data_IF_807734489151
#
_entry.id   IF_807734489151
#
_cell.length_a   1.000
_cell.length_b   1.000
_cell.length_c   1.000
_cell.angle_alpha   90.00
_cell.angle_beta   90.00
_cell.angle_gamma   90.00
#
_symmetry.space_group_name_H-M   'P 1'
#
loop_
_entity.id
_entity.type
_entity.pdbx_description
1 polymer ?
#
# COMPACT_ATOMS: atom_id res chain seq x y z
N UNK A 1 16.26 -7.03 7.02
CA UNK A 1 15.76 -7.09 5.10
C UNK A 1 14.50 -8.44 6.14
N UNK A 2 13.55 -8.17 5.11
CA UNK A 2 12.19 -9.67 5.49
C UNK A 2 13.10 -10.40 4.07
N UNK A 3 13.31 -12.22 4.81
CA UNK A 3 13.60 -12.88 3.85
C UNK A 3 12.23 -13.91 3.64
N UNK A 4 11.60 -14.06 2.38
CA UNK A 4 10.54 -15.03 1.75
C UNK A 4 11.13 -16.58 2.02
N UNK A 5 10.07 -17.35 1.94
CA UNK A 5 10.09 -18.78 1.74
C UNK A 5 9.83 -19.06 0.61
N UNK A 6 10.69 -20.11 -0.08
CA UNK A 6 10.57 -20.75 -1.32
C UNK A 6 9.36 -20.56 -2.13
N UNK A 7 8.39 -20.77 -0.82
CA UNK A 7 6.61 -21.22 -1.32
C UNK A 7 6.01 -19.72 -1.17
N UNK A 8 6.81 -18.91 -0.80
CA UNK A 8 5.82 -17.64 -0.62
C UNK A 8 6.19 -16.57 -1.71
N UNK A 9 5.03 -16.65 -2.73
CA UNK A 9 4.39 -15.77 -3.68
C UNK A 9 5.48 -14.33 -3.95
N UNK A 10 6.07 -13.82 -2.52
CA UNK A 10 6.44 -12.53 -2.63
C UNK A 10 7.68 -12.64 -2.83
N UNK A 11 8.56 -14.11 -2.90
CA UNK A 11 9.88 -14.42 -3.19
C UNK A 11 9.90 -14.19 -4.18
N UNK A 12 8.69 -14.31 -5.28
CA UNK A 12 9.27 -13.69 -6.95
C UNK A 12 8.82 -12.91 -7.08
N UNK A 13 8.26 -11.85 -6.78
CA UNK A 13 7.72 -10.25 -7.07
C UNK A 13 8.91 -9.53 -6.97
N UNK A 14 9.30 -9.08 -8.33
CA UNK A 14 10.27 -7.98 -8.16
C UNK A 14 10.12 -6.80 -6.74
N UNK A 15 8.83 -6.53 -6.56
CA UNK A 15 8.63 -5.36 -5.65
C UNK A 15 9.16 -5.91 -4.09
N UNK A 16 9.10 -7.12 -3.99
CA UNK A 16 9.91 -7.22 -2.82
C UNK A 16 11.25 -8.34 -2.40
N UNK A 17 11.86 -7.68 -3.63
CA UNK A 17 13.79 -7.82 -3.53
C UNK A 17 14.19 -6.90 -3.07
N UNK A 18 15.04 -7.27 -1.87
CA UNK A 18 15.84 -5.93 -1.07
C UNK A 18 16.25 -5.06 -1.59
N UNK A 19 16.71 -4.40 -2.75
CA UNK A 19 16.96 -3.38 -3.46
C UNK A 19 15.38 -2.58 -3.37
N UNK A 20 14.41 -3.07 -3.69
CA UNK A 20 13.23 -2.62 -3.90
C UNK A 20 12.30 -2.96 -2.56
N UNK A 21 12.62 -3.11 -1.94
CA UNK A 21 12.28 -2.73 -0.43
C UNK A 21 12.49 -1.87 0.64
N UNK A 22 13.83 -1.61 0.30
CA UNK A 22 14.78 -0.59 0.57
C UNK A 22 14.90 0.83 0.13
N UNK A 23 14.75 0.64 -1.58
CA UNK A 23 14.15 1.97 -2.34
C UNK A 23 12.54 2.27 -1.86
N UNK A 24 11.85 1.80 -1.92
CA UNK A 24 10.26 1.72 -1.26
C UNK A 24 9.82 2.00 -0.22
N UNK A 25 10.96 1.73 0.88
CA UNK A 25 10.32 1.89 2.46
C UNK A 25 10.37 3.26 2.82
N UNK A 26 10.77 4.74 1.80
CA UNK A 26 10.68 6.02 2.03
C UNK A 26 9.04 5.98 2.07
N UNK A 27 8.37 5.66 1.33
CA UNK A 27 7.02 5.42 1.07
C UNK A 27 5.98 4.82 2.30
N UNK A 28 6.88 3.92 2.40
CA UNK A 28 6.09 3.31 3.89
C UNK A 28 6.17 3.73 4.79
N UNK A 29 7.65 4.32 5.36
CA UNK A 29 7.59 5.39 6.34
C UNK A 29 6.74 6.36 6.57
N UNK A 30 6.58 7.62 5.36
CA UNK A 30 5.59 7.99 5.38
C UNK A 30 3.89 7.85 5.82
N UNK A 31 3.51 6.80 5.18
CA UNK A 31 2.42 5.86 5.64
C UNK A 31 2.75 5.49 6.83
N UNK A 32 3.31 5.76 7.68
CA UNK A 32 3.46 5.30 8.87
C UNK A 32 3.24 6.13 9.72
N UNK A 33 4.15 7.15 9.69
CA UNK A 33 4.07 8.88 10.20
C UNK A 33 2.94 9.51 10.27
N UNK A 34 2.31 9.36 9.22
CA UNK A 34 0.61 9.73 9.06
C UNK A 34 -0.13 9.31 9.95
N UNK A 35 -0.09 7.68 9.86
CA UNK A 35 -0.92 6.61 10.64
C UNK A 35 -0.51 6.97 12.09
N UNK A 36 0.53 7.33 12.65
CA UNK A 36 1.01 7.75 14.09
C UNK A 36 0.03 8.85 14.54
N UNK A 37 0.66 9.97 13.65
CA UNK A 37 0.15 11.27 14.00
C UNK A 37 -1.81 10.83 14.29
N UNK A 38 -2.20 9.92 13.83
CA UNK A 38 -3.86 9.99 13.52
C UNK A 38 -4.36 8.74 14.42
N UNK A 39 -3.37 7.81 14.84
CA UNK A 39 -3.68 7.09 15.69
C UNK A 39 -4.28 5.80 15.09
N UNK A 40 -3.95 5.41 13.81
CA UNK A 40 -4.52 4.21 13.10
C UNK A 40 -3.66 3.77 12.54
N UNK A 41 -4.06 2.90 11.21
CA UNK A 41 -2.81 1.42 11.13
C UNK A 41 -2.38 2.44 9.66
N UNK A 42 -1.49 2.01 8.92
CA UNK A 42 -1.11 2.48 7.70
C UNK A 42 -1.95 1.94 6.32
N UNK A 43 -2.56 0.22 6.88
CA UNK A 43 -3.45 -0.26 5.74
C UNK A 43 -5.07 1.08 6.05
N UNK A 44 -5.07 1.67 6.75
CA UNK A 44 -5.99 2.33 7.10
C UNK A 44 -5.74 3.94 6.24
N UNK A 45 -4.88 4.34 6.51
CA UNK A 45 -3.90 5.04 5.72
C UNK A 45 -4.25 4.77 3.77
N UNK A 46 -3.39 4.24 3.36
CA UNK A 46 -4.05 3.65 2.11
C UNK A 46 -5.51 3.62 2.28
N UNK A 47 -5.71 2.75 2.27
CA UNK A 47 -7.48 3.11 2.23
C UNK A 47 -8.08 3.95 2.25
N UNK A 48 -8.21 5.37 2.93
CA UNK A 48 -8.53 6.32 2.60
C UNK A 48 -8.27 7.22 1.87
N UNK A 49 -6.63 7.23 1.62
CA UNK A 49 -6.43 7.85 0.56
C UNK A 49 -7.22 7.00 -1.02
N UNK A 50 -7.04 5.94 -1.09
CA UNK A 50 -7.78 5.49 -1.92
C UNK A 50 -8.88 6.33 -2.05
N UNK A 51 -10.24 6.25 -1.20
CA UNK A 51 -11.62 6.19 -1.30
C UNK A 51 -11.29 7.81 -1.19
N UNK A 52 -10.30 8.88 -0.90
CA UNK A 52 -10.03 10.27 -1.08
C UNK A 52 -9.79 10.77 -2.75
N UNK A 53 -9.77 9.88 -3.54
CA UNK A 53 -9.16 10.24 -4.64
C UNK A 53 -10.83 10.49 -5.95
N UNK A 54 -11.78 9.55 -5.70
CA UNK A 54 -12.79 9.91 -6.45
C UNK A 54 -14.30 9.62 -5.66
N UNK A 55 -15.01 9.97 -5.31
CA UNK A 55 -16.10 9.60 -5.24
C UNK A 55 -16.89 8.43 -5.26
N UNK A 56 -16.67 8.11 -6.42
CA UNK A 56 -17.06 6.75 -6.85
C UNK A 56 -15.89 5.16 -6.61
N UNK A 57 -14.90 5.65 -6.40
CA UNK A 57 -14.26 4.47 -5.65
C UNK A 57 -14.45 3.71 -4.56
N UNK A 58 -14.72 2.51 -4.85
CA UNK A 58 -15.23 1.50 -3.78
C UNK A 58 -13.82 0.41 -3.61
N UNK A 59 -12.87 0.28 -2.85
CA UNK A 59 -11.87 -0.71 -2.47
C UNK A 59 -12.61 -2.32 -2.00
N UNK A 60 -11.74 -2.63 -2.30
CA UNK A 60 -12.48 -4.51 -2.16
C UNK A 60 -10.96 -4.67 -1.55
N UNK A 61 -10.64 -4.87 0.09
CA UNK A 61 -9.78 -5.40 0.85
C UNK A 61 -10.03 -6.57 1.08
N UNK A 62 -9.03 -7.77 0.14
CA UNK A 62 -9.32 -8.99 0.95
C UNK A 62 -8.77 -9.01 2.48
N UNK A 63 -9.47 -9.83 3.17
CA UNK A 63 -8.95 -10.55 4.62
C UNK A 63 -9.73 -12.39 4.73
N UNK A 64 -9.11 -12.85 5.44
CA UNK A 64 -9.40 -13.71 5.98
C UNK A 64 -9.73 -13.76 7.69
N UNK A 65 -9.53 -12.70 8.33
CA UNK A 65 -9.79 -12.76 9.68
C UNK A 65 -10.81 -11.05 10.12
N UNK A 66 -11.85 -11.61 10.81
CA UNK A 66 -12.48 -10.46 11.65
C UNK A 66 -12.14 -9.27 11.74
N UNK A 67 -11.00 -9.18 12.65
CA UNK A 67 -10.34 -8.12 13.41
C UNK A 67 -9.75 -7.01 12.40
N UNK A 68 -9.41 -7.76 10.97
CA UNK A 68 -9.14 -7.49 9.46
C UNK A 68 -9.84 -6.77 8.66
N UNK A 69 -11.08 -7.24 9.31
CA UNK A 69 -12.36 -6.88 8.34
C UNK A 69 -12.70 -5.54 9.30
N UNK A 70 -12.61 -5.10 10.15
CA UNK A 70 -12.97 -4.03 11.40
C UNK A 70 -11.81 -3.34 10.98
N UNK A 71 -10.95 -3.26 11.03
CA UNK A 71 -9.68 -2.27 10.99
C UNK A 71 -9.92 -1.67 9.59
N UNK A 72 -10.28 -2.50 7.99
CA UNK A 72 -10.15 -2.40 7.05
C UNK A 72 -11.78 -1.26 7.18
N UNK A 73 -12.77 -1.48 7.66
CA UNK A 73 -14.00 -0.92 7.55
C UNK A 73 -13.66 0.25 8.44
N UNK A 74 -13.53 0.83 9.31
CA UNK A 74 -12.81 1.61 10.16
C UNK A 74 -11.82 2.80 8.96
N UNK A 75 -11.09 2.11 7.83
CA UNK A 75 -10.67 3.60 7.46
C UNK A 75 -11.40 4.34 6.64
N UNK A 76 -12.72 3.85 5.94
CA UNK A 76 -13.81 4.65 5.73
C UNK A 76 -14.31 6.49 6.42
N UNK A 77 -14.41 6.13 7.71
CA UNK A 77 -14.18 7.09 8.34
C UNK A 77 -13.11 8.14 8.84
N UNK A 78 -11.62 7.62 8.29
CA UNK A 78 -10.64 8.20 8.17
C UNK A 78 -10.69 9.50 6.93
N UNK A 79 -10.88 10.98 7.84
CA UNK A 79 -10.63 12.27 6.87
C UNK A 79 -9.09 12.16 6.61
N UNK A 80 -8.39 12.41 5.55
CA UNK A 80 -7.24 12.86 5.64
C UNK A 80 -7.82 14.48 5.01
N UNK A 81 -6.38 14.90 5.57
CA UNK A 81 -6.94 16.75 5.26
C UNK A 81 -5.85 16.51 3.87
N UNK A 82 -5.68 18.27 3.36
CA UNK A 82 -5.23 18.45 2.12
C UNK A 82 -4.02 18.20 2.23
N UNK A 83 -3.55 18.45 3.18
CA UNK A 83 -2.13 18.51 3.30
C UNK A 83 -1.49 17.20 3.47
N UNK A 84 -2.31 16.11 3.96
CA UNK A 84 -2.03 14.70 4.25
C UNK A 84 -1.89 14.43 2.64
N UNK A 85 -3.25 14.09 1.69
CA UNK A 85 -3.34 13.91 0.52
C UNK A 85 -1.70 14.54 -0.09
N UNK A 86 -1.68 15.68 -0.06
CA UNK A 86 -0.73 16.44 -0.70
C UNK A 86 0.84 15.66 -0.96
N UNK A 87 0.84 15.59 0.47
CA UNK A 87 2.30 14.85 1.07
C UNK A 87 2.44 13.15 0.24
N UNK A 88 1.31 12.53 0.06
CA UNK A 88 1.17 11.35 -0.25
C UNK A 88 1.77 11.46 -1.46
N UNK A 89 0.53 12.29 -2.71
CA UNK A 89 1.03 13.11 -3.88
C UNK A 89 2.52 12.79 -3.99
N UNK A 90 3.52 13.91 -3.21
CA UNK A 90 4.11 14.32 -3.62
C UNK A 90 5.33 13.46 -3.36
N UNK A 91 5.42 12.40 -2.66
CA UNK A 91 5.56 11.06 -2.16
C UNK A 91 5.99 10.25 -3.46
N UNK A 92 4.54 9.97 -4.07
CA UNK A 92 4.57 9.00 -5.13
C UNK A 92 4.98 9.90 -6.52
N UNK A 93 4.81 11.16 -6.39
CA UNK A 93 5.93 12.20 -7.52
C UNK A 93 7.25 11.43 -7.72
N UNK A 94 7.72 12.09 -6.12
CA UNK A 94 9.37 11.74 -6.10
C UNK A 94 9.95 10.33 -6.04
N UNK A 95 9.22 9.79 -5.36
CA UNK A 95 10.15 8.45 -4.74
C UNK A 95 9.67 7.60 -6.00
N UNK A 96 10.82 6.98 -6.52
CA UNK A 96 10.51 5.87 -7.99
C UNK A 96 10.20 4.87 -7.04
N UNK A 97 9.33 4.31 -7.46
CA UNK A 97 8.78 2.56 -7.02
C UNK A 97 9.41 1.77 -7.66
N UNK A 98 10.33 1.14 -6.88
CA UNK A 98 11.32 0.18 -7.75
C UNK A 98 10.53 -1.41 -7.49
N UNK A 99 10.47 -1.85 -8.76
CA UNK A 99 9.75 -3.51 -8.92
C UNK A 99 8.87 -3.85 -9.45
N UNK A 100 8.46 -4.32 -10.25
CA UNK A 100 7.01 -4.82 -11.12
C UNK A 100 6.14 -5.56 -10.23
N UNK A 101 5.01 -5.20 -9.82
CA UNK A 101 3.75 -5.59 -9.38
C UNK A 101 3.41 -7.29 -9.44
N UNK A 102 3.98 -8.03 -10.99
CA UNK A 102 3.84 -8.94 -10.68
C UNK A 102 5.47 -9.94 -11.30
N UNK A 103 5.20 -10.72 -11.05
CA UNK A 103 6.43 -11.66 -12.15
C UNK A 103 6.00 -12.21 -13.35
N UNK A 104 7.40 -11.94 -13.76
CA UNK A 104 7.66 -11.75 -15.55
C UNK A 104 6.16 -12.75 -15.96
N UNK A 105 6.26 -13.82 -15.68
CA UNK A 105 4.87 -14.92 -15.93
C UNK A 105 3.55 -14.41 -15.47
N UNK A 106 3.31 -13.48 -14.64
CA UNK A 106 2.09 -13.27 -14.27
C UNK A 106 1.80 -12.44 -15.01
N UNK A 107 2.80 -11.23 -15.06
CA UNK A 107 2.61 -10.01 -15.97
C UNK A 107 2.23 -10.61 -17.43
N UNK A 108 2.65 -11.19 -18.15
CA UNK A 108 2.66 -11.80 -19.16
C UNK A 108 0.93 -12.07 -19.45
N UNK A 109 -0.10 -12.27 -18.35
CA UNK A 109 -1.26 -13.34 -18.30
C UNK A 109 -2.31 -11.65 -17.81
N UNK A 110 -2.09 -10.53 -17.46
CA UNK A 110 -2.57 -9.47 -17.63
C UNK A 110 -3.34 -9.17 -18.78
N UNK A 111 -4.35 -8.93 -18.71
CA UNK A 111 -4.80 -8.13 -20.18
C UNK A 111 -5.37 -9.00 -21.21
N UNK A 112 -4.91 -10.12 -21.41
CA UNK A 112 -4.88 -11.32 -22.47
C UNK A 112 -6.68 -11.56 -22.58
#
# INVERSE_FOLDING_TARGET
GTTFGKDDYRSTVPRFAAQAIEANEKLVTLLGELAAEKGVTSAQIALAWLLAQKPWIVPIPGTTKLHRLEENLAAADIVLSQKDTQQISEALDTIKIVGERYSPEHQARVGR
#
